data_IF_872518916778
#
_entry.id   IF_872518916778
#
_cell.length_a   1.000
_cell.length_b   1.000
_cell.length_c   1.000
_cell.angle_alpha   90.00
_cell.angle_beta   90.00
_cell.angle_gamma   90.00
#
_symmetry.space_group_name_H-M   'P 1'
#
loop_
_entity.id
_entity.type
_entity.pdbx_description
1 polymer ?
#
# COMPACT_ATOMS: atom_id res chain seq x y z
N UNK A 1 73.65 21.37 -2.01
CA UNK A 1 74.84 22.18 -0.53
C UNK A 1 74.88 21.24 0.63
N UNK A 2 75.87 21.71 1.06
CA UNK A 2 75.98 21.43 3.02
C UNK A 2 75.83 22.73 3.20
N UNK A 3 76.10 22.41 4.41
CA UNK A 3 76.02 21.36 5.64
C UNK A 3 75.91 20.85 6.75
N UNK A 4 76.13 19.69 7.80
CA UNK A 4 76.40 19.57 9.07
C UNK A 4 75.58 19.69 10.04
N UNK A 5 75.02 19.61 11.60
CA UNK A 5 76.80 18.44 12.26
C UNK A 5 76.32 17.23 12.89
N UNK A 6 77.01 16.64 13.47
CA UNK A 6 77.10 15.36 14.40
C UNK A 6 77.14 15.09 15.68
N UNK A 7 76.84 14.18 15.92
CA UNK A 7 77.43 13.45 17.31
C UNK A 7 77.15 12.51 18.61
N UNK A 8 76.68 11.36 19.12
CA UNK A 8 76.95 10.87 20.07
C UNK A 8 75.92 10.78 20.92
N UNK A 9 75.71 10.13 22.28
CA UNK A 9 75.18 8.66 22.23
C UNK A 9 75.39 8.41 23.76
N UNK A 10 74.59 7.66 24.45
CA UNK A 10 73.70 7.00 25.49
C UNK A 10 74.65 6.83 26.71
N UNK A 11 74.09 6.67 28.11
CA UNK A 11 74.62 5.53 29.22
C UNK A 11 73.59 5.62 30.49
N UNK A 12 72.81 4.64 30.66
CA UNK A 12 72.23 4.19 31.81
C UNK A 12 72.06 4.75 33.10
N UNK A 13 71.54 4.55 34.25
CA UNK A 13 71.44 4.56 35.72
C UNK A 13 71.91 3.78 36.50
N UNK A 14 72.30 4.17 37.74
CA UNK A 14 71.13 3.92 38.96
C UNK A 14 71.17 4.92 39.94
N UNK A 15 70.52 5.11 41.30
CA UNK A 15 69.59 4.33 41.72
C UNK A 15 68.61 5.22 42.96
N UNK A 16 68.01 4.51 44.49
CA UNK A 16 67.92 3.29 44.75
C UNK A 16 66.52 3.86 45.72
N UNK A 17 65.67 3.02 45.97
CA UNK A 17 64.86 2.94 47.42
C UNK A 17 63.53 2.23 46.93
N UNK A 18 63.06 1.33 48.48
CA UNK A 18 61.70 0.51 48.80
C UNK A 18 61.46 1.34 50.10
N UNK A 19 60.33 0.80 50.41
CA UNK A 19 59.20 -0.01 50.29
C UNK A 19 57.75 -0.06 49.83
N UNK A 20 57.06 -1.02 49.54
CA UNK A 20 55.67 -1.15 49.86
C UNK A 20 54.68 -0.13 50.24
N UNK A 21 54.05 0.05 49.58
CA UNK A 21 52.23 -0.19 49.80
C UNK A 21 51.25 0.73 49.16
N UNK A 22 50.40 -0.12 48.42
CA UNK A 22 48.52 0.44 47.96
C UNK A 22 48.43 -0.34 46.52
N UNK A 23 48.62 -1.99 46.66
CA UNK A 23 47.78 -2.36 45.76
C UNK A 23 46.31 -3.03 46.07
N UNK A 24 45.36 -2.01 46.52
CA UNK A 24 43.93 -2.06 46.74
C UNK A 24 42.91 -1.02 46.21
N UNK A 25 43.25 0.27 46.03
CA UNK A 25 42.06 1.29 46.09
C UNK A 25 42.10 1.55 44.29
N UNK A 26 42.69 1.78 43.41
CA UNK A 26 42.06 1.55 41.85
C UNK A 26 40.79 0.75 41.70
N UNK A 27 40.69 0.05 41.99
CA UNK A 27 39.39 -1.32 41.38
C UNK A 27 37.88 -0.83 41.90
N UNK A 28 37.86 -0.29 43.09
CA UNK A 28 36.60 0.81 43.38
C UNK A 28 36.24 1.32 42.83
N UNK A 29 36.95 2.58 42.33
CA UNK A 29 36.98 3.66 41.37
C UNK A 29 36.14 3.29 40.37
N UNK A 30 36.70 1.97 39.25
CA UNK A 30 35.69 1.78 38.41
C UNK A 30 34.72 1.41 38.02
N UNK A 31 34.23 0.77 39.88
CA UNK A 31 32.57 0.20 39.53
C UNK A 31 31.90 1.44 39.82
N UNK A 32 32.37 2.30 40.62
CA UNK A 32 31.19 3.70 40.83
C UNK A 32 30.72 4.76 39.60
N UNK A 33 31.69 4.64 38.80
CA UNK A 33 31.66 5.60 37.66
C UNK A 33 30.54 4.89 36.52
N UNK A 34 30.70 3.82 36.63
CA UNK A 34 29.64 2.79 35.83
C UNK A 34 28.30 2.67 36.67
N UNK A 35 28.36 3.11 37.69
CA UNK A 35 27.06 3.70 38.35
C UNK A 35 26.19 5.42 38.08
N UNK A 36 26.98 6.10 37.53
CA UNK A 36 26.27 7.41 37.58
C UNK A 36 26.94 7.92 36.17
N UNK A 37 26.40 6.82 35.18
CA UNK A 37 25.80 7.53 34.03
C UNK A 37 24.21 8.11 34.40
N UNK A 38 24.34 9.21 33.74
CA UNK A 38 22.74 9.85 34.24
C UNK A 38 21.93 8.91 32.74
N UNK A 39 20.90 8.32 33.62
CA UNK A 39 19.85 7.75 32.99
C UNK A 39 19.16 8.68 31.89
N UNK A 40 19.67 8.71 30.61
CA UNK A 40 18.94 9.13 29.85
C UNK A 40 17.91 8.55 29.05
N UNK A 41 16.89 8.91 29.74
CA UNK A 41 15.41 8.52 29.36
C UNK A 41 14.81 9.52 29.04
N UNK A 42 15.32 9.96 27.71
CA UNK A 42 14.55 10.50 26.77
C UNK A 42 13.69 9.67 26.34
N UNK A 43 12.83 10.41 25.90
CA UNK A 43 11.29 9.56 26.26
C UNK A 43 11.31 9.11 24.86
N UNK A 44 11.14 8.36 24.39
CA UNK A 44 11.27 7.54 22.92
C UNK A 44 9.68 7.78 22.44
N UNK A 45 9.00 8.14 22.91
CA UNK A 45 7.57 8.82 22.43
C UNK A 45 7.46 10.42 22.25
N UNK A 46 8.32 11.49 21.88
CA UNK A 46 8.19 12.34 21.51
C UNK A 46 8.22 12.62 20.33
N UNK A 47 8.52 12.20 19.36
CA UNK A 47 8.36 12.38 17.88
C UNK A 47 7.90 11.00 17.19
N UNK A 48 7.17 10.45 18.25
CA UNK A 48 6.59 9.23 17.40
C UNK A 48 4.91 9.67 16.63
N UNK A 49 5.14 9.74 15.27
CA UNK A 49 4.16 9.85 14.17
C UNK A 49 3.07 8.73 15.25
N UNK A 50 1.82 9.16 15.50
CA UNK A 50 0.67 8.43 15.45
C UNK A 50 0.43 7.41 14.49
N UNK A 51 0.04 5.98 14.40
CA UNK A 51 -0.23 4.83 13.37
C UNK A 51 -1.69 5.58 13.18
N UNK A 52 -2.35 5.74 11.66
CA UNK A 52 -2.93 5.88 11.16
C UNK A 52 -3.73 4.58 11.28
N UNK A 53 -5.64 4.33 11.62
CA UNK A 53 -6.33 3.15 11.28
C UNK A 53 -7.47 3.89 10.19
N UNK A 54 -6.86 3.36 8.87
CA UNK A 54 -8.18 3.44 7.91
C UNK A 54 -9.45 2.31 8.29
N UNK A 55 -10.76 2.88 8.15
CA UNK A 55 -11.85 1.56 8.27
C UNK A 55 -13.25 2.22 6.79
N UNK A 56 -12.72 1.35 5.87
CA UNK A 56 -14.18 1.59 4.89
C UNK A 56 -15.30 0.78 5.24
N UNK A 57 -16.03 1.49 5.88
CA UNK A 57 -17.51 0.87 5.88
C UNK A 57 -18.76 0.40 4.48
N UNK A 58 -18.91 -0.64 4.26
CA UNK A 58 -19.52 -0.99 2.76
C UNK A 58 -21.07 -1.75 3.77
N UNK A 59 -22.02 -1.31 3.33
CA UNK A 59 -23.06 -2.49 3.44
C UNK A 59 -23.68 -3.56 2.59
N UNK A 60 -24.14 -4.36 3.34
CA UNK A 60 -23.99 -5.61 2.92
C UNK A 60 -24.85 -5.94 1.78
N UNK A 61 -24.20 -6.41 0.62
CA UNK A 61 -25.07 -6.72 -0.53
C UNK A 61 -25.98 -7.72 -0.28
N UNK A 62 -27.31 -7.82 -0.99
CA UNK A 62 -27.89 -8.90 -0.37
C UNK A 62 -28.64 -9.88 -1.77
N UNK A 63 -27.95 -9.97 -2.71
CA UNK A 63 -28.13 -10.37 -3.84
C UNK A 63 -29.03 -10.05 -4.74
N UNK A 64 -29.43 -8.73 -4.57
CA UNK A 64 -30.50 -8.12 -5.28
C UNK A 64 -29.83 -6.34 -5.80
N UNK A 65 -29.88 -6.36 -6.97
CA UNK A 65 -30.52 -7.34 -7.96
C UNK A 65 -29.44 -7.76 -8.50
N UNK A 66 -29.86 -8.69 -9.84
CA UNK A 66 -29.38 -9.81 -9.77
C UNK A 66 -28.82 -10.03 -11.15
N UNK A 67 -27.71 -9.80 -12.31
CA UNK A 67 -26.94 -9.34 -11.82
C UNK A 67 -26.79 -7.93 -11.13
N UNK A 68 -25.50 -7.99 -10.71
CA UNK A 68 -24.87 -6.50 -10.27
C UNK A 68 -23.18 -6.70 -10.36
N UNK A 69 -22.61 -5.57 -10.36
CA UNK A 69 -21.53 -5.22 -9.77
C UNK A 69 -21.59 -4.76 -8.24
N UNK A 70 -20.65 -5.28 -7.67
CA UNK A 70 -20.53 -4.29 -6.23
C UNK A 70 -19.26 -4.70 -5.52
N UNK A 71 -19.03 -3.51 -4.22
CA UNK A 71 -17.81 -3.32 -3.63
C UNK A 71 -17.90 -4.43 -2.21
N UNK A 72 -16.84 -5.29 -2.29
CA UNK A 72 -16.50 -6.23 -0.94
C UNK A 72 -15.15 -5.69 -0.50
N UNK A 73 -14.94 -5.18 0.99
CA UNK A 73 -13.90 -5.60 1.95
C UNK A 73 -13.34 -6.71 2.25
N UNK A 74 -12.03 -6.25 1.52
CA UNK A 74 -11.41 -7.83 1.83
C UNK A 74 -10.37 -7.76 3.13
N UNK A 75 -9.78 -6.84 3.45
CA UNK A 75 -8.90 -6.54 4.31
C UNK A 75 -8.60 -4.58 4.75
N UNK A 76 -8.04 -4.81 6.08
CA UNK A 76 -7.46 -3.05 6.32
C UNK A 76 -5.89 -3.27 6.99
N UNK A 77 -5.05 -2.57 6.62
CA UNK A 77 -3.66 -2.55 6.99
C UNK A 77 -3.06 -1.22 7.21
N UNK A 78 -3.47 -0.75 8.11
CA UNK A 78 -2.96 0.41 8.49
C UNK A 78 -3.72 1.63 8.18
N UNK A 79 -3.11 2.12 7.07
CA UNK A 79 -4.07 3.77 6.64
C UNK A 79 -4.97 3.06 5.28
N UNK A 80 -4.39 1.70 4.81
CA UNK A 80 -4.59 1.28 3.74
C UNK A 80 -5.50 0.32 3.72
N UNK A 81 -7.09 0.10 2.77
CA UNK A 81 -8.35 -0.57 2.76
C UNK A 81 -7.67 -1.43 1.21
N UNK A 82 -7.91 -2.69 1.44
CA UNK A 82 -8.01 -3.34 0.33
C UNK A 82 -9.63 -4.15 -0.10
N UNK A 83 -10.36 -3.81 -1.17
CA UNK A 83 -11.10 -4.07 -1.64
C UNK A 83 -11.14 -4.67 -3.02
N UNK A 84 -12.47 -5.45 -3.53
CA UNK A 84 -12.53 -6.30 -4.52
C UNK A 84 -14.05 -5.34 -4.93
N UNK A 85 -13.19 -5.55 -6.29
CA UNK A 85 -15.03 -5.15 -7.09
C UNK A 85 -15.58 -6.88 -7.72
N UNK A 86 -17.00 -7.15 -7.18
CA UNK A 86 -17.36 -8.65 -7.77
C UNK A 86 -18.18 -8.45 -8.58
N UNK A 87 -18.61 -9.22 -9.52
CA UNK A 87 -19.77 -9.38 -10.24
C UNK A 87 -20.56 -10.28 -9.69
N UNK A 88 -21.54 -10.50 -9.12
CA UNK A 88 -22.81 -11.20 -8.60
C UNK A 88 -23.53 -11.57 -9.26
N UNK A 89 -23.83 -12.82 -9.70
CA UNK A 89 -24.84 -13.20 -10.99
C UNK A 89 -24.93 -14.84 -10.51
N UNK A 90 -26.60 -15.10 -10.69
CA UNK A 90 -27.33 -16.68 -10.97
C UNK A 90 -27.21 -17.57 -11.97
N UNK A 91 -26.64 -17.00 -13.49
CA UNK A 91 -27.26 -16.91 -14.00
C UNK A 91 -25.53 -16.68 -15.28
N UNK A 92 -25.30 -17.40 -16.07
CA UNK A 92 -23.93 -17.23 -17.44
C UNK A 92 -23.79 -16.17 -17.34
N UNK A 93 -23.22 -15.15 -17.26
CA UNK A 93 -22.99 -13.59 -18.06
C UNK A 93 -21.45 -14.38 -18.98
N UNK A 94 -21.68 -14.13 -20.15
CA UNK A 94 -20.51 -14.09 -20.87
C UNK A 94 -19.99 -12.67 -21.48
N UNK A 95 -18.85 -12.42 -20.97
CA UNK A 95 -18.11 -10.63 -21.40
C UNK A 95 -16.60 -11.19 -21.99
N UNK A 96 -16.28 -10.15 -22.77
CA UNK A 96 -14.72 -9.60 -23.52
C UNK A 96 -14.41 -8.86 -22.95
N UNK A 97 -15.21 -7.90 -22.21
CA UNK A 97 -14.66 -6.40 -21.85
C UNK A 97 -15.29 -5.93 -20.08
N UNK A 98 -14.90 -5.55 -19.66
CA UNK A 98 -15.49 -4.32 -18.57
C UNK A 98 -15.13 -2.70 -18.17
N UNK A 99 -15.59 -2.05 -17.73
CA UNK A 99 -14.91 -0.91 -17.22
C UNK A 99 -15.48 -0.31 -15.92
N UNK A 100 -14.71 0.85 -15.16
CA UNK A 100 -14.70 0.39 -13.78
C UNK A 100 -14.73 2.08 -13.28
N UNK A 101 -15.15 2.99 -12.64
CA UNK A 101 -14.78 4.09 -12.25
C UNK A 101 -15.45 4.57 -10.97
N UNK A 102 -14.44 5.39 -10.32
CA UNK A 102 -15.01 5.67 -8.79
C UNK A 102 -14.39 6.66 -8.76
N UNK A 103 -15.27 7.67 -7.78
CA UNK A 103 -15.28 9.26 -7.22
C UNK A 103 -15.21 9.02 -5.78
N UNK A 104 -14.29 9.44 -5.40
CA UNK A 104 -13.69 10.01 -3.68
C UNK A 104 -12.68 11.02 -3.91
N UNK A 105 -12.95 11.54 -2.82
CA UNK A 105 -11.82 13.08 -2.43
C UNK A 105 -10.85 12.72 -2.12
N UNK A 106 -9.91 13.09 -3.39
CA UNK A 106 -8.54 12.98 -3.50
C UNK A 106 -7.59 13.30 -2.32
N UNK A 107 -8.42 14.52 -1.27
CA UNK A 107 -7.61 15.08 -0.19
C UNK A 107 -7.72 14.55 1.15
N UNK A 108 -8.56 13.43 1.06
CA UNK A 108 -8.73 12.47 2.04
C UNK A 108 -8.64 10.74 1.74
N UNK A 109 -8.60 10.53 0.11
CA UNK A 109 -8.53 9.23 -0.37
C UNK A 109 -7.41 9.45 -1.33
N UNK A 110 -6.52 8.22 -1.54
CA UNK A 110 -5.72 7.87 -2.36
C UNK A 110 -6.40 6.31 -3.36
N UNK A 111 -6.02 6.11 -4.24
CA UNK A 111 -5.98 4.84 -4.90
C UNK A 111 -4.42 4.48 -4.98
N UNK A 112 -3.96 2.96 -4.60
CA UNK A 112 -2.97 2.46 -4.99
C UNK A 112 -2.70 2.47 -6.48
N UNK A 113 -1.51 2.73 -7.63
CA UNK A 113 -1.18 2.24 -8.29
C UNK A 113 -1.06 0.89 -8.71
N UNK A 114 -1.07 0.10 -7.37
CA UNK A 114 -1.06 -1.25 -7.73
C UNK A 114 -2.41 -2.09 -7.58
N UNK A 115 -2.92 -2.71 -8.76
CA UNK A 115 -4.40 -3.43 -8.62
C UNK A 115 -3.90 -4.94 -9.22
N UNK A 116 -4.83 -5.92 -9.19
CA UNK A 116 -4.72 -6.99 -9.29
C UNK A 116 -6.01 -7.45 -9.90
N UNK A 117 -5.87 -7.48 -11.03
CA UNK A 117 -7.45 -7.91 -12.40
C UNK A 117 -7.49 -9.61 -11.95
N UNK A 118 -8.02 -10.28 -11.80
CA UNK A 118 -8.26 -11.69 -12.20
C UNK A 118 -8.17 -12.35 -13.70
N UNK A 119 -7.04 -13.16 -13.39
CA UNK A 119 -6.73 -13.56 -14.27
C UNK A 119 -7.12 -14.57 -15.13
N UNK A 120 -8.10 -15.43 -14.43
CA UNK A 120 -8.58 -16.44 -14.80
C UNK A 120 -9.67 -15.65 -15.83
N UNK A 121 -9.89 -14.78 -15.43
CA UNK A 121 -11.27 -14.02 -17.01
C UNK A 121 -10.98 -13.67 -17.83
N UNK A 122 -9.81 -12.53 -17.74
CA UNK A 122 -9.23 -11.73 -18.92
C UNK A 122 -7.76 -12.24 -19.25
N UNK A 123 -6.78 -12.43 -18.10
CA UNK A 123 -5.24 -12.73 -18.13
C UNK A 123 -5.17 -11.29 -17.14
N UNK A 124 -3.74 -11.16 -16.96
CA UNK A 124 -3.16 -9.96 -16.12
C UNK A 124 -2.62 -9.05 -16.91
N UNK A 125 -3.41 -7.57 -16.64
CA UNK A 125 -2.93 -6.37 -17.07
C UNK A 125 -1.28 -6.22 -16.94
N UNK A 126 -0.55 -5.81 -17.98
CA UNK A 126 0.66 -5.46 -18.18
C UNK A 126 1.13 -3.75 -18.48
N UNK A 127 1.45 -3.27 -17.09
CA UNK A 127 1.51 -1.92 -16.89
C UNK A 127 2.81 -1.13 -17.73
N UNK A 128 2.76 0.16 -18.14
CA UNK A 128 3.57 0.61 -18.46
C UNK A 128 5.34 1.08 -17.58
N UNK A 129 5.83 0.16 -18.25
CA UNK A 129 7.36 -0.59 -17.41
C UNK A 129 7.25 -1.55 -16.75
N UNK A 130 6.51 -2.57 -17.05
CA UNK A 130 6.68 -4.14 -16.97
C UNK A 130 7.57 -5.14 -17.73
N UNK A 131 8.46 -5.41 -17.07
CA UNK A 131 9.26 -5.71 -17.86
C UNK A 131 9.18 -7.29 -18.27
N UNK A 132 7.57 -7.98 -17.81
CA UNK A 132 7.39 -9.45 -17.65
C UNK A 132 5.76 -9.42 -18.38
N UNK A 133 5.24 -9.57 -19.72
CA UNK A 133 4.25 -9.56 -20.68
C UNK A 133 4.48 -10.48 -20.96
N UNK A 134 3.32 -11.20 -20.85
CA UNK A 134 2.91 -13.05 -21.48
C UNK A 134 2.23 -12.60 -22.67
N UNK A 135 2.13 -13.06 -23.91
CA UNK A 135 1.77 -12.63 -25.17
C UNK A 135 0.00 -13.39 -25.33
N UNK A 136 -0.76 -13.48 -24.32
CA UNK A 136 -2.15 -13.82 -24.18
C UNK A 136 -2.36 -12.78 -22.84
N UNK A 137 -2.56 -11.22 -22.69
CA UNK A 137 -3.07 -10.61 -21.49
C UNK A 137 -4.17 -10.05 -21.92
N UNK A 138 -4.78 -9.11 -21.63
CA UNK A 138 -5.69 -8.11 -21.95
C UNK A 138 -5.14 -6.59 -21.90
N UNK A 139 -6.03 -5.82 -22.79
CA UNK A 139 -5.97 -4.40 -22.96
C UNK A 139 -6.14 -3.77 -21.43
N UNK A 140 -5.45 -2.89 -21.15
CA UNK A 140 -6.02 -2.54 -19.99
C UNK A 140 -5.58 -0.56 -20.05
N UNK A 141 -6.27 -0.48 -19.79
CA UNK A 141 -6.85 1.26 -19.64
C UNK A 141 -6.90 1.94 -17.95
N UNK A 142 -5.64 2.74 -17.53
CA UNK A 142 -6.44 3.45 -16.30
C UNK A 142 -5.75 5.26 -16.63
N UNK A 143 -6.25 5.77 -15.61
CA UNK A 143 -5.88 7.26 -16.06
C UNK A 143 -4.72 7.30 -15.57
N UNK A 144 -3.92 7.92 -15.78
CA UNK A 144 -2.62 8.42 -14.89
C UNK A 144 -2.72 9.54 -13.82
N UNK A 145 -4.02 10.37 -13.44
CA UNK A 145 -3.98 11.39 -13.09
C UNK A 145 -5.13 11.40 -11.85
N UNK A 146 -5.60 9.83 -11.15
CA UNK A 146 -6.40 9.71 -10.71
C UNK A 146 -6.57 10.38 -9.49
N UNK A 147 -5.55 10.31 -8.72
CA UNK A 147 -5.10 10.59 -7.14
C UNK A 147 -5.01 12.23 -7.12
N UNK A 148 -5.06 12.86 -8.33
CA UNK A 148 -4.98 14.37 -8.54
C UNK A 148 -6.37 14.85 -8.95
N UNK A 149 -7.73 13.87 -9.31
CA UNK A 149 -8.64 14.28 -9.64
C UNK A 149 -10.04 13.96 -8.83
N UNK A 150 -9.55 12.80 -7.81
CA UNK A 150 -10.66 12.13 -7.01
C UNK A 150 -11.17 11.01 -8.24
N UNK A 151 -11.12 10.77 -9.37
CA UNK A 151 -11.45 9.88 -10.24
C UNK A 151 -10.37 8.96 -10.36
N UNK A 152 -10.77 7.54 -10.49
CA UNK A 152 -10.25 6.01 -11.01
C UNK A 152 -10.86 5.63 -12.12
N UNK A 153 -10.46 5.61 -13.24
CA UNK A 153 -10.79 4.95 -14.39
C UNK A 153 -9.96 3.62 -14.79
N UNK A 154 -10.87 2.60 -14.66
CA UNK A 154 -10.04 1.21 -15.35
C UNK A 154 -11.11 0.74 -16.19
N UNK A 155 -10.07 0.77 -17.74
CA UNK A 155 -10.59 -0.18 -18.68
C UNK A 155 -10.17 -1.84 -19.16
N UNK A 156 -10.86 -2.65 -18.49
CA UNK A 156 -9.87 -4.02 -19.42
C UNK A 156 -10.85 -4.59 -20.39
N UNK A 157 -10.63 -5.15 -21.61
CA UNK A 157 -10.59 -5.82 -22.97
C UNK A 157 -9.72 -7.13 -23.08
N UNK A 158 -10.41 -8.08 -23.50
CA UNK A 158 -9.93 -9.04 -24.13
C UNK A 158 -8.83 -8.88 -25.31
N UNK A 159 -7.53 -8.85 -25.92
CA UNK A 159 -7.09 -9.14 -27.12
C UNK A 159 -7.87 -9.36 -27.88
N UNK A 160 -8.28 -8.47 -29.30
CA UNK A 160 -8.82 -9.08 -30.39
C UNK A 160 -8.20 -10.54 -31.06
N UNK A 161 -9.72 -11.34 -31.08
CA UNK A 161 -9.49 -12.78 -31.04
C UNK A 161 -9.20 -13.81 -29.77
N UNK A 162 -9.46 -12.93 -28.62
CA UNK A 162 -8.55 -13.86 -27.13
C UNK A 162 -10.00 -13.99 -26.97
N UNK A 163 -9.95 -14.48 -25.57
CA UNK A 163 -10.99 -15.40 -24.70
C UNK A 163 -12.15 -14.38 -23.88
N UNK A 164 -13.28 -15.10 -24.31
CA UNK A 164 -14.44 -14.44 -23.34
C UNK A 164 -14.57 -14.85 -22.53
N UNK A 165 -14.67 -14.45 -21.11
CA UNK A 165 -14.69 -14.98 -19.36
C UNK A 165 -16.55 -15.65 -19.62
N UNK A 166 -16.81 -16.31 -19.27
CA UNK A 166 -17.82 -16.84 -18.97
C UNK A 166 -17.84 -16.81 -17.10
N UNK A 167 -19.06 -16.32 -16.20
CA UNK A 167 -18.84 -16.73 -15.31
C UNK A 167 -21.01 -16.94 -14.64
N UNK A 168 -20.67 -17.93 -13.67
CA UNK A 168 -22.34 -18.35 -13.40
C UNK A 168 -22.07 -18.35 -11.87
N UNK A 169 -21.74 -17.62 -11.33
CA UNK A 169 -21.34 -17.39 -9.65
C UNK A 169 -20.79 -15.63 -9.27
N UNK A 170 -20.88 -15.31 -8.13
CA UNK A 170 -20.08 -14.26 -7.39
C UNK A 170 -18.57 -14.63 -7.69
N UNK A 171 -17.91 -13.61 -8.47
CA UNK A 171 -16.55 -13.62 -9.05
C UNK A 171 -16.23 -11.79 -8.94
N UNK A 172 -14.70 -12.49 -8.45
CA UNK A 172 -13.83 -11.41 -8.46
C UNK A 172 -13.47 -10.65 -9.58
N UNK A 173 -13.47 -9.04 -9.66
CA UNK A 173 -13.27 -8.84 -11.32
C UNK A 173 -11.63 -8.21 -11.13
N UNK A 174 -11.89 -7.12 -10.03
CA UNK A 174 -10.36 -6.44 -9.87
C UNK A 174 -10.34 -6.33 -8.37
N UNK A 175 -9.07 -6.25 -7.74
CA UNK A 175 -8.78 -5.98 -5.99
C UNK A 175 -7.73 -4.95 -5.87
N UNK A 176 -8.09 -3.91 -5.38
CA UNK A 176 -7.42 -2.20 -5.12
C UNK A 176 -7.48 -2.24 -4.24
N UNK A 177 -6.24 -1.43 -3.97
CA UNK A 177 -6.09 -0.68 -2.63
C UNK A 177 -6.69 0.81 -2.68
N UNK A 178 -7.25 1.31 -1.06
CA UNK A 178 -7.14 2.61 -0.81
C UNK A 178 -6.56 2.98 0.09
N UNK A 179 -6.12 4.10 -0.08
CA UNK A 179 -5.02 4.59 1.16
C UNK A 179 -5.62 5.87 1.79
N UNK A 180 -5.99 5.98 3.15
CA UNK A 180 -6.49 6.96 3.57
C UNK A 180 -5.79 8.16 4.26
N UNK A 181 -6.11 9.20 3.99
CA UNK A 181 -4.99 10.32 4.54
C UNK A 181 -5.29 10.80 6.00
N UNK A 182 -4.16 11.58 6.70
CA UNK A 182 -3.90 11.47 7.98
C UNK A 182 -5.07 11.60 9.36
N UNK A 183 -6.24 12.48 8.72
CA UNK A 183 -7.95 12.67 9.46
C UNK A 183 -8.61 12.44 8.12
N UNK A 184 -9.52 11.95 8.34
CA UNK A 184 -10.53 12.38 7.53
C UNK A 184 -11.82 12.66 8.73
N UNK A 185 -12.33 14.01 8.31
CA UNK A 185 -13.14 15.06 9.38
C UNK A 185 -14.07 16.22 8.61
N UNK A 186 -15.32 16.02 8.36
CA UNK A 186 -15.77 14.70 8.96
C UNK A 186 -15.86 13.61 8.88
N UNK A 187 -16.02 12.72 9.60
CA UNK A 187 -15.78 11.44 9.57
C UNK A 187 -16.58 10.43 8.79
N UNK A 188 -16.32 9.62 7.22
CA UNK A 188 -16.83 9.53 6.61
C UNK A 188 -16.78 10.46 5.50
N UNK A 189 -15.61 9.76 4.64
CA UNK A 189 -15.82 10.27 2.98
C UNK A 189 -16.35 9.42 2.39
N UNK A 190 -17.16 9.13 1.29
CA UNK A 190 -17.86 8.19 0.17
C UNK A 190 -16.68 8.17 -0.73
N UNK A 191 -16.39 6.74 -1.08
CA UNK A 191 -15.85 6.14 -2.59
C UNK A 191 -17.10 5.61 -3.39
N UNK A 192 -16.92 5.91 -4.25
CA UNK A 192 -18.92 5.73 -5.34
C UNK A 192 -18.27 4.82 -6.52
N UNK A 193 -19.14 3.88 -6.95
CA UNK A 193 -18.73 3.33 -7.91
C UNK A 193 -19.65 3.75 -8.98
N UNK A 194 -18.96 4.63 -10.26
CA UNK A 194 -19.88 5.12 -10.88
C UNK A 194 -20.75 4.64 -12.09
N UNK A 195 -22.16 4.46 -11.83
CA UNK A 195 -22.77 3.80 -12.51
C UNK A 195 -23.16 4.42 -13.77
N UNK A 196 -22.60 4.14 -14.95
CA UNK A 196 -23.26 4.91 -16.50
C UNK A 196 -22.22 4.41 -17.58
N UNK A 197 -22.81 4.94 -18.84
CA UNK A 197 -21.37 4.21 -19.90
C UNK A 197 -20.67 4.72 -19.96
N UNK A 198 -19.70 4.35 -20.21
CA UNK A 198 -18.24 4.32 -20.05
C UNK A 198 -17.87 4.57 -18.71
N UNK A 199 -18.43 3.67 -17.18
CA UNK A 199 -18.49 4.07 -15.97
C UNK A 199 -18.04 2.98 -15.23
N UNK A 200 -19.08 2.07 -15.79
CA UNK A 200 -18.92 0.69 -15.14
C UNK A 200 -20.06 -0.26 -15.67
N UNK A 201 -19.55 -0.58 -17.36
CA UNK A 201 -20.20 -1.59 -17.86
C UNK A 201 -19.40 -3.22 -17.62
N UNK A 202 -20.21 -4.42 -17.93
CA UNK A 202 -19.66 -5.02 -18.45
C UNK A 202 -20.28 -5.47 -19.96
N UNK A 203 -19.14 -6.28 -20.76
CA UNK A 203 -19.09 -5.75 -22.09
C UNK A 203 -18.71 -7.04 -23.00
N UNK A 204 -19.63 -7.35 -23.54
CA UNK A 204 -19.55 -8.73 -24.45
C UNK A 204 -19.66 -8.03 -26.02
N UNK A 205 -18.62 -8.19 -27.08
CA UNK A 205 -18.58 -8.25 -28.59
C UNK A 205 -18.95 -6.31 -28.37
N UNK A 206 -18.67 -5.24 -28.07
CA UNK A 206 -19.02 -4.16 -27.18
C UNK A 206 -20.11 -3.91 -27.22
N UNK A 207 -21.53 -4.52 -26.53
CA UNK A 207 -22.57 -4.83 -25.94
C UNK A 207 -22.11 -4.21 -24.65
N UNK A 208 -23.25 -3.29 -24.12
CA UNK A 208 -23.06 -3.77 -22.37
C UNK A 208 -24.10 -4.73 -21.99
N UNK A 209 -23.64 -5.65 -21.12
CA UNK A 209 -24.78 -6.66 -20.57
C UNK A 209 -25.88 -5.93 -19.68
N UNK A 210 -26.36 -4.53 -19.35
CA UNK A 210 -27.38 -4.45 -18.48
C UNK A 210 -26.76 -4.12 -17.06
N UNK A 211 -25.58 -4.52 -16.60
CA UNK A 211 -25.59 -5.21 -15.17
C UNK A 211 -24.85 -3.72 -14.43
N UNK A 212 -25.88 -3.56 -12.94
CA UNK A 212 -26.13 -2.46 -12.69
C UNK A 212 -24.87 -2.59 -11.46
N UNK A 213 -23.93 -1.13 -11.28
CA UNK A 213 -23.44 -1.24 -10.08
C UNK A 213 -23.55 -0.67 -9.02
N UNK A 214 -23.33 -0.77 -7.77
CA UNK A 214 -23.81 -0.43 -6.72
C UNK A 214 -22.18 -0.34 -5.91
N UNK A 215 -22.25 0.82 -5.06
CA UNK A 215 -21.16 1.54 -4.18
C UNK A 215 -21.71 0.85 -2.82
N UNK A 216 -22.37 0.68 -2.49
CA UNK A 216 -22.94 0.50 -1.45
C UNK A 216 -22.74 1.00 -0.12
N UNK A 217 -22.67 2.53 -0.32
CA UNK A 217 -22.74 3.63 0.60
C UNK A 217 -21.55 3.56 1.12
N UNK A 218 -20.06 2.55 0.04
CA UNK A 218 -18.69 3.01 0.62
C UNK A 218 -18.42 4.08 1.11
N UNK A 219 -17.99 4.50 2.71
CA UNK A 219 -17.90 5.30 3.12
C UNK A 219 -16.15 4.98 4.36
N UNK A 220 -15.21 5.34 3.62
CA UNK A 220 -13.70 5.38 4.32
C UNK A 220 -13.99 6.27 5.53
N UNK A 221 -13.10 5.94 7.09
CA UNK A 221 -13.32 6.66 7.82
C UNK A 221 -11.50 6.23 8.36
N UNK A 222 -11.07 6.91 9.40
CA UNK A 222 -9.89 7.40 10.08
C UNK A 222 -9.70 7.63 11.73
N UNK A 223 -8.65 6.50 11.95
CA UNK A 223 -8.39 6.61 13.61
C UNK A 223 -6.91 6.98 14.11
N UNK A 224 -6.86 7.16 15.09
CA UNK A 224 -5.18 7.46 15.81
C UNK A 224 -5.10 7.52 17.32
#
# INVERSE_FOLDING_TARGET
MSPSWTRRRPHTPPDSGLPFARLAVALVALLLVAASAPACGRSKNENRIKPIFANLNIDTFTGSPNPAVFLRKEKTTGDMVTVSVNLHTTSTIDFDAFTLEFDYDPNLVQVSDTFDVNSILLGDCCFPGSNTCTPIQPQCIVNSDANSRGVFLLGVAAVPGGQTASVSADTTLVTLDFVAATVIDPPGTPIKLISGQGSCEILNALFDQGVPCFDLNATMTTSR
#
